data_IF_565708655807
#
_entry.id   IF_565708655807
#
_cell.length_a   1.000
_cell.length_b   1.000
_cell.length_c   1.000
_cell.angle_alpha   90.00
_cell.angle_beta   90.00
_cell.angle_gamma   90.00
#
_symmetry.space_group_name_H-M   'P 1'
#
loop_
_entity.id
_entity.type
_entity.pdbx_description
1 polymer ?
#
# COMPACT_ATOMS: atom_id res chain seq x y z
N UNK A 1 6.88 0.89 -8.73
CA UNK A 1 7.96 -0.07 -8.41
C UNK A 1 8.97 0.28 -8.73
N UNK A 2 9.74 0.61 -9.91
CA UNK A 2 10.78 1.28 -9.42
C UNK A 2 11.31 2.01 -9.26
N UNK A 3 10.46 3.60 -8.91
CA UNK A 3 10.86 4.61 -8.56
C UNK A 3 11.11 4.36 -6.88
N UNK A 4 9.67 3.66 -6.31
CA UNK A 4 10.41 2.92 -4.70
C UNK A 4 11.60 2.10 -4.94
N UNK A 5 12.34 1.59 -5.70
CA UNK A 5 13.40 1.37 -5.34
C UNK A 5 14.43 2.10 -5.54
N UNK A 6 14.37 3.07 -6.36
CA UNK A 6 15.03 4.28 -6.53
C UNK A 6 15.19 4.92 -5.54
N UNK A 7 14.80 4.88 -4.19
CA UNK A 7 14.17 5.49 -3.27
C UNK A 7 13.28 6.93 -2.69
N UNK A 8 12.25 7.02 -3.73
CA UNK A 8 11.66 7.75 -4.08
C UNK A 8 10.49 7.41 -2.99
N UNK A 9 9.78 8.48 -2.44
CA UNK A 9 8.83 8.44 -1.45
C UNK A 9 7.10 8.16 -1.68
N UNK A 10 7.10 7.10 -0.87
CA UNK A 10 5.73 6.20 -0.86
C UNK A 10 4.72 6.95 -1.20
N UNK A 11 4.36 8.03 -0.49
CA UNK A 11 2.75 9.35 0.09
C UNK A 11 3.14 9.88 -1.61
N UNK A 12 4.24 10.33 -2.23
CA UNK A 12 4.37 11.15 -3.28
C UNK A 12 3.82 10.65 -4.37
N UNK A 13 4.33 9.11 -4.63
CA UNK A 13 4.22 8.22 -5.60
C UNK A 13 2.37 7.76 -5.30
N UNK A 14 1.91 7.68 -4.31
CA UNK A 14 0.93 7.57 -3.95
C UNK A 14 0.14 8.69 -4.27
N UNK A 15 0.49 10.03 -4.25
CA UNK A 15 -0.49 11.26 -4.60
C UNK A 15 -0.69 11.49 -5.97
N UNK A 16 0.88 10.71 -6.74
CA UNK A 16 0.81 11.00 -8.31
C UNK A 16 -0.57 9.79 -9.24
N UNK A 17 0.17 8.75 -8.28
CA UNK A 17 -0.45 7.67 -9.11
C UNK A 17 -1.82 6.85 -8.19
N UNK A 18 -2.01 6.93 -7.10
CA UNK A 18 -2.69 5.96 -6.38
C UNK A 18 -4.60 6.57 -6.96
N UNK A 19 -5.20 5.68 -7.81
CA UNK A 19 -6.52 5.85 -8.04
C UNK A 19 -7.52 5.47 -6.80
N UNK A 20 -6.95 5.32 -5.90
CA UNK A 20 -7.75 5.11 -4.85
C UNK A 20 -7.92 6.38 -3.63
N UNK A 21 -9.29 6.24 -2.64
CA UNK A 21 -9.54 7.44 -2.30
C UNK A 21 -8.42 7.98 -1.01
N UNK A 22 -7.73 6.85 -0.93
CA UNK A 22 -6.35 7.78 -0.15
C UNK A 22 -4.86 8.38 -0.69
N UNK A 23 -5.28 8.33 -2.34
CA UNK A 23 -4.29 8.72 -2.87
C UNK A 23 -3.70 10.25 -2.50
N UNK A 24 -5.27 11.25 -2.71
CA UNK A 24 -4.23 12.44 -2.27
C UNK A 24 -3.72 12.96 -0.95
N UNK A 25 -3.90 11.76 0.03
CA UNK A 25 -3.44 11.78 1.22
C UNK A 25 -1.88 10.90 0.92
N UNK A 26 -1.54 10.34 0.44
CA UNK A 26 -0.40 9.66 0.06
C UNK A 26 -0.53 7.84 0.70
N UNK A 27 -1.66 7.69 0.07
CA UNK A 27 -2.02 6.22 0.23
C UNK A 27 -1.67 5.86 1.72
N UNK A 28 -1.79 6.59 2.40
CA UNK A 28 -2.65 6.54 4.36
C UNK A 28 -4.43 5.90 4.52
N UNK A 29 -3.78 4.87 5.01
CA UNK A 29 -5.40 4.25 5.35
C UNK A 29 -5.66 4.15 6.82
N UNK A 30 -4.75 4.80 7.56
CA UNK A 30 -4.78 4.94 9.36
C UNK A 30 -4.55 3.80 9.57
N UNK A 31 -4.87 3.69 10.91
CA UNK A 31 -4.60 2.40 11.53
C UNK A 31 -6.08 1.23 11.36
N UNK A 32 -5.80 0.23 11.04
CA UNK A 32 -6.23 -0.57 11.00
C UNK A 32 -6.25 -2.52 11.66
N UNK A 33 -7.36 -3.03 11.99
CA UNK A 33 -6.74 -4.72 12.30
C UNK A 33 -7.32 -5.65 11.22
N UNK A 34 -6.54 -7.04 11.54
CA UNK A 34 -7.01 -7.97 10.40
C UNK A 34 -8.59 -8.11 10.32
N UNK A 35 -8.84 -8.34 9.60
CA UNK A 35 -10.33 -8.81 8.76
C UNK A 35 -10.80 -7.21 8.36
N UNK A 36 -10.36 -6.59 8.55
CA UNK A 36 -10.78 -4.81 8.21
C UNK A 36 -10.55 -4.29 6.70
N UNK A 37 -9.77 -5.14 6.29
CA UNK A 37 -9.43 -5.03 5.06
C UNK A 37 -9.78 -6.38 3.81
N UNK A 38 -9.80 -6.31 2.70
CA UNK A 38 -9.85 -7.43 1.80
C UNK A 38 -8.85 -8.63 1.94
N UNK A 39 -9.46 -9.65 2.01
CA UNK A 39 -8.17 -10.77 1.75
C UNK A 39 -6.95 -10.85 1.99
N UNK A 40 -6.99 -10.27 0.16
CA UNK A 40 -5.66 -10.05 -0.32
C UNK A 40 -4.52 -8.76 0.01
N UNK A 41 -5.43 -7.83 0.85
CA UNK A 41 -4.63 -6.95 0.93
C UNK A 41 -4.45 -6.67 2.18
N UNK A 42 -5.41 -7.66 3.29
CA UNK A 42 -4.62 -8.58 4.95
C UNK A 42 -3.43 -8.92 4.72
N UNK A 43 -3.83 -9.62 3.55
CA UNK A 43 -2.49 -11.32 3.93
C UNK A 43 -1.34 -10.43 3.39
N UNK A 44 -1.07 -9.77 2.48
CA UNK A 44 0.23 -9.06 2.17
C UNK A 44 0.20 -7.81 3.28
N UNK A 45 -0.41 -6.66 3.76
CA UNK A 45 -0.12 -6.12 4.87
C UNK A 45 0.77 -7.17 5.98
N UNK A 46 0.27 -8.28 6.40
CA UNK A 46 0.74 -9.11 7.63
C UNK A 46 1.42 -9.84 7.41
N UNK A 47 1.93 -10.29 6.20
CA UNK A 47 3.26 -10.84 5.49
C UNK A 47 4.17 -9.48 5.79
N UNK A 48 4.11 -8.12 5.66
CA UNK A 48 5.24 -7.25 5.65
C UNK A 48 6.01 -7.33 6.84
N UNK A 49 7.08 -6.86 6.81
CA UNK A 49 7.97 -6.52 7.97
C UNK A 49 7.67 -4.84 8.02
N UNK A 50 7.66 -3.91 9.29
CA UNK A 50 7.51 -2.84 9.52
C UNK A 50 8.65 -2.07 8.81
N UNK A 51 8.22 -0.94 7.83
CA UNK A 51 8.79 -0.26 7.14
C UNK A 51 9.03 -1.11 5.45
N UNK A 52 8.50 -2.26 5.05
CA UNK A 52 8.30 -2.94 4.12
C UNK A 52 7.65 -2.60 3.63
N UNK A 53 7.67 -2.63 1.99
CA UNK A 53 6.50 -2.67 0.78
C UNK A 53 6.49 -4.11 0.16
N UNK A 54 5.01 -4.12 -0.41
CA UNK A 54 4.69 -5.39 -1.08
C UNK A 54 5.46 -5.35 -2.38
N UNK A 55 5.05 -6.66 -3.27
CA UNK A 55 4.46 -6.47 -4.66
C UNK A 55 3.42 -6.21 -5.03
N UNK A 56 3.54 -6.29 -6.40
CA UNK A 56 1.83 -5.98 -6.94
C UNK A 56 0.81 -7.00 -5.92
N UNK A 57 -0.38 -6.60 -5.49
CA UNK A 57 -0.94 -7.36 -5.08
C UNK A 57 -2.46 -6.99 -5.65
N UNK A 58 -3.09 -8.19 -6.12
CA UNK A 58 -3.78 -7.98 -6.67
C UNK A 58 -5.48 -8.47 -5.72
N UNK A 59 -6.22 -7.36 -6.45
CA UNK A 59 -7.47 -8.06 -5.33
C UNK A 59 -8.78 -7.13 -5.99
N UNK A 60 -10.08 -7.51 -6.02
CA UNK A 60 -11.06 -7.27 -6.77
C UNK A 60 -11.29 -5.84 -7.35
N UNK A 61 -10.22 -4.73 -6.76
CA UNK A 61 -10.42 -3.60 -6.64
C UNK A 61 -9.33 -2.98 -7.87
N UNK A 62 -8.27 -4.01 -8.53
CA UNK A 62 -7.56 -3.77 -9.09
C UNK A 62 -6.24 -4.08 -9.05
N UNK A 63 -5.33 -2.91 -8.81
CA UNK A 63 -4.06 -3.84 -8.58
C UNK A 63 -3.61 -2.69 -7.05
N UNK A 64 -2.51 -2.92 -6.08
CA UNK A 64 -2.15 -2.34 -5.18
C UNK A 64 -0.53 -2.81 -4.32
N UNK A 65 -0.12 -1.34 -4.08
CA UNK A 65 0.97 -1.56 -3.66
C UNK A 65 1.27 -1.02 -2.22
N UNK A 66 1.59 -1.70 -1.74
CA UNK A 66 1.49 -1.86 -0.33
C UNK A 66 2.61 -1.50 0.69
N UNK A 67 2.53 -0.34 1.70
CA UNK A 67 3.75 0.05 2.88
C UNK A 67 2.81 -0.12 3.95
N UNK A 68 3.74 -1.17 4.89
CA UNK A 68 4.20 -1.23 6.23
C UNK A 68 4.34 0.12 6.85
N UNK A 69 3.28 0.48 7.78
CA UNK A 69 4.34 1.86 8.21
C UNK A 69 4.85 1.52 9.52
N UNK A 70 4.51 0.51 10.64
CA UNK A 70 4.52 -0.04 11.66
C UNK A 70 4.05 -1.19 11.84
#
# INVERSE_FOLDING_TARGET
LKDLKRGKDFAELAREHSDGPSGPKGGDLGRFTRGQMVPEFDQAVFNLKPGEVSGVVKTQFGYHIIKRIK
#
